data_IF_280449179010
#
_entry.id   IF_280449179010
#
_cell.length_a   1.000
_cell.length_b   1.000
_cell.length_c   1.000
_cell.angle_alpha   90.00
_cell.angle_beta   90.00
_cell.angle_gamma   90.00
#
_symmetry.space_group_name_H-M   'P 1'
#
loop_
_entity.id
_entity.type
_entity.pdbx_description
1 polymer ?
#
# COMPACT_ATOMS: atom_id res chain seq x y z
N UNK A 1 -20.34 -16.39 -20.54
CA UNK A 1 -20.09 -15.80 -19.37
C UNK A 1 -19.39 -16.68 -17.81
N UNK A 2 -18.78 -16.28 -17.03
CA UNK A 2 -18.80 -17.37 -15.94
C UNK A 2 -19.85 -16.86 -14.87
N UNK A 3 -20.63 -18.12 -14.74
CA UNK A 3 -21.70 -18.37 -13.63
C UNK A 3 -21.81 -17.46 -12.69
N UNK A 4 -20.50 -17.63 -11.94
CA UNK A 4 -20.25 -16.74 -11.08
C UNK A 4 -18.85 -16.26 -10.96
N UNK A 5 -19.08 -14.72 -11.72
CA UNK A 5 -17.97 -13.75 -11.66
C UNK A 5 -16.91 -13.53 -10.40
N UNK A 6 -17.25 -13.64 -9.00
CA UNK A 6 -16.76 -13.58 -8.08
C UNK A 6 -15.73 -14.40 -7.55
N UNK A 7 -16.27 -15.83 -7.68
CA UNK A 7 -15.94 -17.06 -7.68
C UNK A 7 -14.39 -17.11 -8.76
N UNK A 8 -14.89 -17.20 -9.91
CA UNK A 8 -14.08 -16.94 -10.94
C UNK A 8 -12.26 -15.98 -10.95
N UNK A 9 -12.44 -14.67 -10.24
CA UNK A 9 -11.42 -13.61 -10.17
C UNK A 9 -10.49 -14.73 -8.14
N UNK A 10 -11.28 -15.41 -7.28
CA UNK A 10 -11.10 -15.66 -6.01
C UNK A 10 -9.91 -16.83 -6.97
N UNK A 11 -10.44 -17.83 -7.86
CA UNK A 11 -9.57 -18.73 -8.55
C UNK A 11 -8.38 -18.20 -9.04
N UNK A 12 -7.71 -17.41 -9.44
CA UNK A 12 -6.82 -16.83 -9.50
C UNK A 12 -5.81 -15.99 -8.68
N UNK A 13 -6.63 -16.02 -7.15
CA UNK A 13 -5.43 -15.67 -6.19
C UNK A 13 -4.66 -16.13 -5.54
N UNK A 14 -3.87 -15.88 -5.27
CA UNK A 14 -2.46 -16.87 -4.70
C UNK A 14 -3.27 -17.75 -3.53
N UNK A 15 -2.37 -19.04 -3.13
CA UNK A 15 -2.83 -20.28 -2.62
C UNK A 15 -2.25 -20.74 -1.36
N UNK A 16 -2.63 -21.41 -0.86
CA UNK A 16 -1.54 -22.15 0.19
C UNK A 16 -2.51 -23.33 1.20
N UNK A 17 -1.79 -24.25 1.51
CA UNK A 17 -2.43 -25.24 2.70
C UNK A 17 -1.98 -25.02 3.27
N UNK A 18 -2.93 -25.11 4.45
CA UNK A 18 -3.02 -25.24 6.25
C UNK A 18 -4.19 -26.21 6.58
N UNK A 19 -4.26 -26.40 7.52
CA UNK A 19 -4.95 -27.28 8.00
C UNK A 19 -5.67 -26.41 9.37
N UNK A 20 -6.90 -26.73 9.53
CA UNK A 20 -7.55 -26.22 10.95
C UNK A 20 -7.65 -26.87 12.13
N UNK A 21 -7.26 -25.79 13.05
CA UNK A 21 -7.23 -26.10 14.09
C UNK A 21 -7.72 -25.52 15.18
N UNK A 22 -8.25 -26.01 16.89
CA UNK A 22 -9.54 -25.77 17.49
C UNK A 22 -9.54 -24.33 17.58
N UNK A 23 -8.75 -23.64 17.97
CA UNK A 23 -8.37 -21.94 17.92
C UNK A 23 -9.05 -21.34 16.44
N UNK A 24 -8.63 -21.97 15.22
CA UNK A 24 -9.25 -21.40 14.08
C UNK A 24 -8.19 -21.79 12.94
N UNK A 25 -8.27 -20.74 12.11
CA UNK A 25 -7.14 -21.27 10.81
C UNK A 25 -6.06 -20.28 11.00
N UNK A 26 -4.50 -20.50 10.93
CA UNK A 26 -3.73 -19.90 10.99
C UNK A 26 -2.93 -19.19 9.80
N UNK A 27 -3.21 -18.62 8.89
CA UNK A 27 -2.36 -17.79 7.94
C UNK A 27 -1.38 -16.69 8.16
N UNK A 28 -0.10 -16.68 7.36
CA UNK A 28 0.68 -15.63 8.11
C UNK A 28 0.89 -15.13 9.30
N UNK A 29 0.96 -16.07 10.93
CA UNK A 29 0.64 -15.56 12.24
C UNK A 29 -0.58 -15.17 12.65
N UNK A 30 -1.77 -14.88 11.47
CA UNK A 30 -2.91 -14.21 11.64
C UNK A 30 -3.84 -15.59 12.02
N UNK A 31 -4.82 -15.46 12.91
CA UNK A 31 -5.86 -16.36 13.51
C UNK A 31 -7.36 -16.55 12.36
N UNK A 32 -7.62 -16.41 11.68
CA UNK A 32 -8.96 -16.71 10.84
C UNK A 32 -10.12 -17.49 11.46
N UNK A 33 -11.65 -16.51 11.55
CA UNK A 33 -12.28 -18.30 12.08
C UNK A 33 -13.74 -17.10 11.58
N UNK A 34 -14.37 -18.25 11.00
CA UNK A 34 -16.14 -17.88 10.50
C UNK A 34 -16.86 -19.14 10.72
N UNK A 35 -18.10 -18.98 11.15
CA UNK A 35 -19.03 -20.47 11.76
C UNK A 35 -19.15 -21.33 10.34
N UNK A 36 -18.40 -20.96 9.33
CA UNK A 36 -18.84 -22.13 8.49
C UNK A 36 -17.42 -22.58 8.09
N UNK A 37 -16.83 -22.54 8.70
CA UNK A 37 -15.42 -23.71 8.41
C UNK A 37 -15.48 -24.94 9.48
N UNK A 38 -16.05 -24.96 10.51
CA UNK A 38 -16.62 -26.02 10.97
C UNK A 38 -17.89 -26.98 10.06
N UNK A 39 -18.17 -26.58 9.21
CA UNK A 39 -19.09 -26.83 8.81
C UNK A 39 -18.54 -27.52 6.99
N UNK A 40 -17.47 -27.29 6.71
CA UNK A 40 -16.84 -27.50 5.27
C UNK A 40 -15.92 -28.50 5.72
N UNK A 41 -15.57 -28.06 6.72
CA UNK A 41 -13.75 -29.06 6.76
C UNK A 41 -13.52 -29.37 8.64
N UNK A 42 -13.24 -30.84 8.40
CA UNK A 42 -12.61 -31.39 10.04
C UNK A 42 -11.70 -30.63 10.74
N UNK A 43 -11.35 -31.11 11.56
CA UNK A 43 -10.44 -30.64 12.76
C UNK A 43 -9.28 -31.37 12.29
N UNK A 44 -8.21 -30.65 11.82
CA UNK A 44 -6.79 -31.07 11.49
C UNK A 44 -6.88 -31.56 10.25
N UNK A 45 -7.63 -31.32 9.39
CA UNK A 45 -7.80 -32.13 7.81
C UNK A 45 -7.14 -30.84 7.07
N UNK A 46 -6.12 -30.68 6.34
CA UNK A 46 -5.61 -29.79 5.11
C UNK A 46 -6.94 -29.50 4.30
N UNK A 47 -7.14 -28.28 3.78
CA UNK A 47 -7.71 -27.06 3.22
C UNK A 47 -6.59 -25.97 2.26
N UNK A 48 -7.63 -25.79 1.14
CA UNK A 48 -6.83 -24.89 -0.12
C UNK A 48 -7.09 -23.82 0.76
N UNK A 49 -6.06 -22.47 0.86
CA UNK A 49 -6.73 -21.07 1.27
C UNK A 49 -5.96 -19.93 0.14
N UNK A 50 -7.05 -19.91 -0.08
CA UNK A 50 -6.33 -18.50 -1.14
C UNK A 50 -6.60 -17.10 -0.46
N UNK A 51 -5.96 -15.91 -0.84
CA UNK A 51 -5.66 -14.85 0.10
C UNK A 51 -5.07 -14.15 -1.12
N UNK A 52 -5.83 -12.57 -1.17
CA UNK A 52 -5.28 -11.32 -1.39
C UNK A 52 -3.82 -10.83 -0.79
N UNK A 53 -3.37 -11.12 -1.64
CA UNK A 53 -1.35 -9.79 -0.75
C UNK A 53 -1.90 -8.65 -0.90
N UNK A 54 -3.48 -8.16 -1.25
CA UNK A 54 -3.02 -6.55 -0.93
C UNK A 54 -4.05 -6.43 -0.11
N UNK A 55 -4.39 -7.47 0.44
CA UNK A 55 -5.40 -7.15 1.84
C UNK A 55 -5.97 -8.81 2.51
N UNK A 56 -5.04 -8.80 3.84
CA UNK A 56 -4.88 -10.01 4.26
C UNK A 56 -6.42 -9.70 5.35
N UNK A 57 -7.00 -8.99 5.25
CA UNK A 57 -8.28 -9.05 6.37
C UNK A 57 -9.77 -9.95 5.89
N UNK A 58 -9.47 -10.89 4.87
CA UNK A 58 -10.41 -12.03 4.26
C UNK A 58 -9.63 -12.78 3.75
N UNK A 59 -9.29 -14.16 4.17
CA UNK A 59 -9.07 -15.40 2.85
C UNK A 59 -10.20 -16.17 2.38
N UNK A 60 -9.94 -17.20 1.79
CA UNK A 60 -11.06 -17.79 1.03
C UNK A 60 -10.62 -19.51 1.11
N UNK A 61 -11.67 -19.75 1.83
CA UNK A 61 -11.54 -21.46 1.81
C UNK A 61 -12.64 -22.11 0.78
N UNK A 62 -11.36 -23.13 0.12
CA UNK A 62 -12.66 -24.04 -0.55
C UNK A 62 -13.24 -25.04 0.08
N UNK A 63 -14.32 -25.09 0.12
CA UNK A 63 -15.42 -25.67 0.48
C UNK A 63 -15.60 -27.39 -0.32
N UNK A 64 -16.24 -28.46 0.49
CA UNK A 64 -16.68 -29.96 -0.42
C UNK A 64 -16.86 -29.61 -1.67
N UNK A 65 -18.10 -28.62 -2.23
CA UNK A 65 -18.72 -28.40 -2.91
C UNK A 65 -17.82 -27.10 -3.87
N UNK A 66 -16.69 -27.17 -3.40
CA UNK A 66 -15.50 -26.69 -4.75
C UNK A 66 -15.67 -25.12 -4.65
N UNK A 67 -16.66 -24.21 -3.91
CA UNK A 67 -17.21 -23.31 -3.60
C UNK A 67 -16.06 -21.74 -2.53
N UNK A 68 -15.66 -21.55 -2.90
CA UNK A 68 -14.82 -20.22 -2.13
C UNK A 68 -15.81 -19.57 -1.08
N UNK A 69 -15.67 -19.90 0.09
CA UNK A 69 -16.00 -19.13 1.58
C UNK A 69 -15.26 -18.26 1.87
N UNK A 70 -15.42 -16.63 2.04
CA UNK A 70 -15.05 -15.53 2.48
C UNK A 70 -14.46 -16.04 4.26
N UNK A 71 -13.53 -16.31 4.78
CA UNK A 71 -13.03 -15.77 6.12
C UNK A 71 -12.49 -14.90 6.80
N UNK A 72 -12.82 -14.22 7.85
CA UNK A 72 -12.47 -13.05 8.17
C UNK A 72 -11.13 -12.84 9.42
N UNK A 73 -10.64 -11.85 9.49
CA UNK A 73 -10.13 -12.44 10.87
C UNK A 73 -10.83 -12.96 11.78
N UNK A 74 -10.25 -13.58 12.82
CA UNK A 74 -10.81 -13.61 14.29
C UNK A 74 -11.30 -12.70 14.94
N UNK A 75 -10.46 -11.84 15.13
CA UNK A 75 -10.95 -10.30 15.54
C UNK A 75 -11.02 -9.31 14.58
N UNK A 76 -12.80 -8.99 14.84
CA UNK A 76 -13.08 -7.87 13.48
C UNK A 76 -12.27 -6.32 13.77
N UNK A 77 -11.72 -6.52 15.06
CA UNK A 77 -11.38 -5.35 15.23
C UNK A 77 -9.98 -4.48 14.46
N UNK A 78 -9.34 -5.54 14.10
CA UNK A 78 -8.03 -5.55 13.47
C UNK A 78 -8.03 -4.80 12.19
N UNK A 79 -7.03 -3.89 11.71
CA UNK A 79 -7.45 -3.29 10.64
C UNK A 79 -6.61 -4.25 9.50
N UNK A 80 -7.30 -3.69 8.00
CA UNK A 80 -6.74 -4.86 7.21
C UNK A 80 -5.54 -4.25 6.66
N UNK A 81 -4.22 -5.41 6.71
CA UNK A 81 -3.25 -5.00 6.62
C UNK A 81 -2.67 -5.85 4.72
N UNK A 82 -1.65 -5.26 4.30
CA UNK A 82 -1.31 -5.81 3.15
C UNK A 82 0.03 -7.01 3.60
N UNK A 83 -0.01 -8.10 2.90
CA UNK A 83 1.27 -9.33 2.90
C UNK A 83 2.54 -8.56 2.88
N UNK A 84 3.27 -7.55 2.64
CA UNK A 84 3.86 -6.74 2.57
C UNK A 84 4.53 -6.36 3.96
N UNK A 85 3.16 -5.47 4.51
CA UNK A 85 3.24 -5.05 6.09
C UNK A 85 3.18 -6.13 6.90
N UNK A 86 2.29 -7.14 6.74
CA UNK A 86 2.79 -8.49 7.69
C UNK A 86 4.25 -8.45 7.78
N UNK A 87 4.90 -9.10 6.25
CA UNK A 87 6.10 -9.34 6.75
C UNK A 87 7.01 -8.66 7.23
N UNK A 88 7.08 -7.27 6.66
CA UNK A 88 7.86 -6.26 7.20
C UNK A 88 7.71 -6.28 8.89
N UNK A 89 6.49 -6.26 9.42
CA UNK A 89 6.12 -6.32 10.67
C UNK A 89 6.82 -7.52 11.61
N UNK A 90 6.81 -8.95 11.12
CA UNK A 90 7.18 -9.97 10.89
C UNK A 90 8.89 -10.04 11.13
N UNK A 91 9.65 -9.21 9.81
CA UNK A 91 11.25 -9.07 9.95
C UNK A 91 11.77 -8.17 11.29
N UNK A 92 10.61 -7.38 11.07
CA UNK A 92 10.97 -5.93 12.59
C UNK A 92 11.35 -7.03 13.97
N UNK A 93 10.09 -7.47 14.13
CA UNK A 93 9.55 -8.45 15.48
C UNK A 93 11.09 -9.53 15.40
N UNK A 94 11.57 -10.27 14.81
CA UNK A 94 12.29 -10.78 14.22
C UNK A 94 13.85 -10.43 15.02
N UNK A 95 14.37 -9.68 14.12
CA UNK A 95 14.95 -8.42 14.33
C UNK A 95 15.71 -8.38 15.86
N UNK A 96 14.14 -7.81 16.60
CA UNK A 96 14.32 -7.19 17.79
C UNK A 96 13.73 -8.21 18.94
N UNK A 97 14.60 -10.09 18.78
CA UNK A 97 14.45 -11.02 19.12
C UNK A 97 13.29 -11.88 19.35
N UNK A 98 11.92 -11.73 18.96
CA UNK A 98 11.04 -12.15 18.66
C UNK A 98 10.61 -12.92 17.70
N UNK A 99 11.31 -14.27 17.87
CA UNK A 99 11.89 -15.60 17.10
C UNK A 99 9.67 -16.15 15.86
N UNK A 100 9.07 -15.84 16.96
CA UNK A 100 7.78 -16.30 16.79
C UNK A 100 6.92 -15.58 17.52
N UNK A 101 6.42 -14.39 16.43
CA UNK A 101 5.97 -13.00 17.04
C UNK A 101 4.56 -13.56 16.82
N UNK A 102 3.61 -13.06 17.96
CA UNK A 102 2.32 -13.17 18.00
C UNK A 102 1.53 -12.25 17.10
N UNK A 103 0.26 -12.70 16.87
CA UNK A 103 -0.72 -11.98 15.98
C UNK A 103 -0.90 -9.98 16.50
N UNK A 104 -1.18 -10.36 17.91
CA UNK A 104 -1.36 -8.67 18.35
C UNK A 104 0.09 -8.26 18.40
N UNK A 105 1.33 -8.45 18.47
CA UNK A 105 2.29 -7.41 18.34
C UNK A 105 2.83 -7.58 16.85
N UNK A 106 2.38 -8.18 15.66
CA UNK A 106 2.51 -7.89 14.56
C UNK A 106 1.54 -6.89 14.25
N UNK A 107 0.34 -6.59 14.58
CA UNK A 107 -0.64 -5.47 13.95
C UNK A 107 -0.22 -4.30 15.00
N UNK A 108 0.22 -4.55 16.05
CA UNK A 108 0.84 -3.34 16.74
C UNK A 108 1.99 -2.95 15.65
N UNK A 109 2.96 -3.45 15.67
CA UNK A 109 4.36 -3.04 14.71
C UNK A 109 3.86 -2.68 13.40
N UNK A 110 2.57 -3.52 12.84
CA UNK A 110 2.33 -2.51 11.40
C UNK A 110 1.56 -1.41 11.73
N UNK A 111 0.82 -1.02 12.92
CA UNK A 111 -0.24 0.47 12.92
C UNK A 111 1.44 1.80 13.18
N UNK A 112 2.47 1.07 14.31
CA UNK A 112 3.66 2.06 14.49
C UNK A 112 4.56 2.13 12.85
N UNK A 113 4.35 1.31 12.16
CA UNK A 113 5.39 1.65 10.65
C UNK A 113 4.50 2.80 9.83
N UNK A 114 2.97 2.41 10.14
CA UNK A 114 2.13 3.38 9.15
C UNK A 114 2.07 4.73 9.84
N UNK A 115 2.32 4.91 11.29
CA UNK A 115 2.57 6.11 12.05
C UNK A 115 3.86 6.61 11.74
N UNK A 116 5.01 6.03 11.37
CA UNK A 116 6.21 6.65 11.47
C UNK A 116 6.30 6.78 9.57
N UNK A 117 5.74 6.49 8.90
CA UNK A 117 6.07 6.35 7.39
C UNK A 117 4.85 7.97 7.33
N UNK A 118 3.89 7.99 7.95
CA UNK A 118 3.22 9.06 7.54
C UNK A 118 4.00 10.44 8.26
N UNK A 119 4.32 10.39 9.28
CA UNK A 119 5.02 11.18 9.92
C UNK A 119 6.34 11.87 8.90
N UNK A 120 6.90 11.02 8.77
CA UNK A 120 8.13 11.03 7.79
C UNK A 120 7.70 11.66 6.69
N UNK A 121 6.60 11.23 5.59
CA UNK A 121 5.91 11.87 4.27
C UNK A 121 5.54 13.34 4.88
N UNK A 122 4.92 13.54 5.79
CA UNK A 122 4.28 14.71 6.61
C UNK A 122 5.57 15.58 6.47
N UNK A 123 6.49 15.28 7.16
CA UNK A 123 7.57 16.38 7.13
C UNK A 123 9.01 16.29 5.89
N UNK A 124 8.87 15.50 5.02
CA UNK A 124 9.41 15.81 3.78
C UNK A 124 8.67 16.45 2.90
N UNK A 125 7.47 16.44 2.77
CA UNK A 125 6.42 16.83 2.45
C UNK A 125 6.38 18.99 2.83
N UNK A 126 6.80 19.10 3.95
CA UNK A 126 6.99 20.29 4.50
C UNK A 126 8.14 21.01 4.43
N UNK A 127 9.28 20.11 4.14
CA UNK A 127 10.80 20.69 3.62
C UNK A 127 10.64 21.01 2.10
N UNK A 128 10.07 20.11 1.92
CA UNK A 128 9.93 20.40 -0.05
C UNK A 128 9.47 21.31 -0.11
N UNK A 129 8.22 21.98 0.89
CA UNK A 129 7.15 23.35 0.42
C UNK A 129 8.46 24.28 1.04
N UNK A 130 8.96 24.30 2.06
CA UNK A 130 10.00 25.34 2.36
C UNK A 130 10.73 26.27 1.46
N UNK A 131 11.24 24.77 0.84
CA UNK A 131 12.75 25.10 -0.52
C UNK A 131 11.91 25.50 -1.67
N UNK A 132 10.43 25.01 -2.23
CA UNK A 132 9.86 25.73 -2.98
C UNK A 132 9.69 27.25 -2.63
N UNK A 133 9.16 27.22 -2.00
CA UNK A 133 8.96 28.90 -1.36
C UNK A 133 10.59 29.85 -1.02
N UNK A 134 11.20 29.15 -0.79
CA UNK A 134 12.46 29.97 -1.06
C UNK A 134 12.83 30.66 -2.43
N UNK A 135 13.04 29.32 -3.16
CA UNK A 135 13.29 29.19 -4.92
C UNK A 135 12.22 30.25 -4.92
N UNK A 136 11.06 30.08 -5.11
CA UNK A 136 9.95 30.99 -5.61
C UNK A 136 9.86 32.44 -5.22
N UNK A 137 10.60 32.84 -4.37
CA UNK A 137 10.67 34.35 -3.17
C UNK A 137 12.35 34.49 -3.75
N UNK A 138 13.24 33.78 -4.25
CA UNK A 138 14.47 34.52 -4.78
C UNK A 138 14.11 34.53 -6.71
N UNK A 139 13.24 33.95 -7.33
CA UNK A 139 12.77 34.18 -8.58
C UNK A 139 12.15 35.31 -8.47
N UNK A 140 11.30 35.59 -7.37
CA UNK A 140 10.53 36.62 -7.50
C UNK A 140 11.25 38.08 -7.14
N UNK A 141 12.19 38.33 -6.34
CA UNK A 141 13.51 39.23 -6.40
C UNK A 141 14.13 39.54 -7.57
N UNK A 142 14.66 38.60 -7.96
CA UNK A 142 15.29 38.47 -9.40
C UNK A 142 14.54 39.28 -10.81
N UNK A 143 13.28 38.77 -10.66
CA UNK A 143 12.37 39.60 -11.79
C UNK A 143 12.36 40.89 -11.50
N UNK A 144 12.23 41.49 -10.22
CA UNK A 144 11.83 42.88 -9.99
C UNK A 144 13.45 43.57 -10.21
N UNK A 145 14.64 42.66 -9.99
CA UNK A 145 15.75 43.65 -10.72
C UNK A 145 16.32 43.50 -12.21
N UNK A 146 15.72 42.80 -12.67
CA UNK A 146 15.26 42.66 -14.34
C UNK A 146 14.91 43.45 -14.41
N UNK A 147 13.58 44.54 -14.41
CA UNK A 147 12.68 45.07 -14.70
C UNK A 147 13.27 46.94 -14.12
N UNK A 148 14.14 47.04 -13.52
CA UNK A 148 15.10 47.82 -12.92
C UNK A 148 15.96 48.85 -13.92
N UNK A 149 15.89 48.18 -14.65
CA UNK A 149 17.37 48.61 -15.77
C UNK A 149 17.46 49.08 -17.13
N UNK A 150 15.82 48.31 -18.12
CA UNK A 150 15.32 48.63 -19.17
C UNK A 150 14.43 49.23 -19.54
N UNK A 151 14.55 50.84 -19.51
CA UNK A 151 13.26 51.63 -19.99
C UNK A 151 13.76 51.22 -21.40
N UNK A 152 13.00 50.42 -22.17
CA UNK A 152 13.21 49.63 -23.69
C UNK A 152 13.48 51.51 -24.66
N UNK A 153 14.22 51.20 -25.40
CA UNK A 153 14.51 52.33 -25.87
C UNK A 153 13.81 52.40 -27.58
N UNK A 154 12.47 52.88 -27.64
CA UNK A 154 11.75 52.73 -29.05
C UNK A 154 12.32 53.53 -30.41
N UNK A 155 13.27 54.07 -30.12
CA UNK A 155 13.73 54.93 -31.37
C UNK A 155 14.65 54.23 -32.35
N UNK A 156 15.64 52.84 -31.56
CA UNK A 156 15.89 52.11 -32.68
C UNK A 156 15.38 50.85 -33.50
N UNK A 157 15.58 50.79 -34.59
CA UNK A 157 15.21 50.09 -35.51
C UNK A 157 15.01 48.74 -34.79
N UNK A 158 13.81 47.76 -35.00
CA UNK A 158 14.02 46.02 -34.74
C UNK A 158 14.76 46.14 -35.54
N UNK A 159 15.91 44.86 -35.16
CA UNK A 159 16.54 43.93 -35.86
C UNK A 159 15.83 42.90 -36.22
N UNK A 160 15.54 42.59 -37.14
CA UNK A 160 15.11 40.99 -37.19
C UNK A 160 15.70 40.14 -37.19
N UNK A 161 14.93 39.33 -35.71
CA UNK A 161 15.40 38.04 -35.31
C UNK A 161 15.81 37.00 -36.73
N UNK A 162 16.72 36.13 -36.19
CA UNK A 162 16.99 35.01 -36.90
C UNK A 162 16.50 33.77 -37.66
N UNK A 163 15.12 34.13 -37.21
CA UNK A 163 14.56 32.65 -37.59
C UNK A 163 13.50 33.60 -38.52
N UNK A 164 13.46 35.14 -39.01
CA UNK A 164 12.48 35.36 -39.91
C UNK A 164 13.65 35.62 -41.59
N UNK A 165 14.42 35.21 -41.79
CA UNK A 165 14.92 35.06 -42.87
C UNK A 165 15.12 33.56 -43.90
N UNK A 166 13.99 33.63 -44.34
CA UNK A 166 13.94 32.82 -45.50
C UNK A 166 14.60 32.88 -46.96
N UNK A 167 15.76 32.22 -46.88
CA UNK A 167 16.68 32.10 -48.20
C UNK A 167 15.70 31.90 -49.17
N UNK A 168 15.31 32.97 -50.25
CA UNK A 168 14.84 32.59 -51.63
C UNK A 168 15.52 31.79 -52.83
#
# INVERSE_FOLDING_TARGET
>A
MPHHPDQFTISFLPFLQRKLRRDGLHVFNIRYWDNVLPAIVQLGAPLTVRYDPRNLSRIYVVGPDKRYYPVPYADLSLPPITLWEQRAAVAYLRGDGDNAPAQAAIFKAVVAQRALIANATAKTKAARRQSQRQSNAEFATMDRSRLGESAVDYSEPVLPSDAEVWDD
#
